data_IF_706074787446
#
_entry.id   IF_706074787446
#
_cell.length_a   1.000
_cell.length_b   1.000
_cell.length_c   1.000
_cell.angle_alpha   90.00
_cell.angle_beta   90.00
_cell.angle_gamma   90.00
#
_symmetry.space_group_name_H-M   'P 1'
#
loop_
_entity.id
_entity.type
_entity.pdbx_description
1 polymer ?
#
# COMPACT_ATOMS: atom_id res chain seq x y z
N UNK A 1 3.26 35.34 -15.01
CA UNK A 1 3.63 33.54 -14.49
C UNK A 1 3.16 33.14 -13.68
N UNK A 2 2.35 32.02 -14.25
CA UNK A 2 1.22 31.48 -12.62
C UNK A 2 1.82 30.78 -11.72
N UNK A 3 1.63 30.86 -10.37
CA UNK A 3 2.50 30.60 -9.48
C UNK A 3 1.76 29.35 -8.88
N UNK A 4 2.06 28.35 -8.46
CA UNK A 4 1.80 27.41 -7.55
C UNK A 4 1.10 27.76 -6.39
N UNK A 5 0.08 26.91 -5.93
CA UNK A 5 -0.52 27.12 -4.48
C UNK A 5 0.59 27.00 -3.53
N UNK A 6 0.85 27.38 -2.16
CA UNK A 6 1.84 27.02 -1.33
C UNK A 6 1.65 25.75 -0.63
N UNK A 7 0.88 24.63 -0.89
CA UNK A 7 0.89 23.79 -0.27
C UNK A 7 1.13 22.37 -1.56
N UNK A 8 1.19 23.39 -2.59
CA UNK A 8 2.05 22.30 -3.91
C UNK A 8 3.36 22.28 -3.85
N UNK A 9 3.85 23.96 -3.21
CA UNK A 9 5.49 24.19 -2.98
C UNK A 9 5.90 23.68 -1.52
N UNK A 10 5.01 23.27 -0.99
CA UNK A 10 5.53 22.07 -0.04
C UNK A 10 5.46 20.92 0.15
N UNK A 11 5.61 19.76 -1.33
CA UNK A 11 5.45 18.81 -1.65
C UNK A 11 6.61 18.23 -2.01
N UNK A 12 7.23 17.35 -1.05
CA UNK A 12 8.84 16.86 -1.32
C UNK A 12 8.97 16.33 -2.53
N UNK A 13 10.22 16.31 -3.09
CA UNK A 13 10.33 15.78 -4.72
C UNK A 13 10.26 14.82 -4.59
N UNK A 14 9.20 14.47 -5.32
CA UNK A 14 8.65 12.85 -5.83
C UNK A 14 9.68 11.88 -5.70
N UNK A 15 9.66 11.23 -5.09
CA UNK A 15 11.56 10.44 -4.93
C UNK A 15 11.82 9.10 -6.54
N UNK A 16 10.37 8.86 -6.76
CA UNK A 16 10.79 8.27 -7.94
C UNK A 16 10.97 8.69 -9.54
N UNK A 17 10.56 10.57 -9.42
CA UNK A 17 11.33 11.32 -10.58
C UNK A 17 12.82 11.07 -10.29
N UNK A 18 13.30 10.79 -9.17
CA UNK A 18 14.79 11.21 -9.13
C UNK A 18 15.14 9.85 -9.74
N UNK A 19 14.38 8.63 -9.22
CA UNK A 19 15.04 7.75 -9.59
C UNK A 19 15.32 7.15 -10.90
N UNK A 20 13.82 7.75 -11.73
CA UNK A 20 13.80 7.81 -13.37
C UNK A 20 14.63 8.48 -14.01
N UNK A 21 14.76 10.12 -13.68
CA UNK A 21 16.18 10.66 -13.96
C UNK A 21 17.75 10.20 -13.76
N UNK A 22 18.18 9.33 -12.85
CA UNK A 22 19.56 8.47 -12.64
C UNK A 22 19.24 7.49 -13.30
N UNK A 23 18.54 6.82 -13.81
CA UNK A 23 17.80 5.44 -14.64
C UNK A 23 18.45 6.03 -16.30
N UNK A 24 18.00 7.33 -16.49
CA UNK A 24 17.73 7.41 -18.00
C UNK A 24 19.51 7.83 -18.22
N UNK A 25 19.81 8.55 -16.88
CA UNK A 25 21.58 8.77 -17.26
C UNK A 25 21.95 7.43 -17.19
N UNK A 26 22.23 6.65 -16.38
CA UNK A 26 22.57 5.51 -16.56
C UNK A 26 22.86 4.55 -17.74
N UNK A 27 21.29 4.20 -18.16
CA UNK A 27 21.18 3.69 -19.46
C UNK A 27 22.32 4.66 -20.78
N UNK A 28 21.72 5.41 -21.19
CA UNK A 28 22.75 6.30 -22.18
C UNK A 28 24.21 6.07 -21.49
N UNK A 29 25.15 5.73 -20.67
CA UNK A 29 26.01 4.96 -20.28
C UNK A 29 26.27 3.49 -21.20
N UNK A 30 25.28 3.23 -21.41
CA UNK A 30 25.46 0.97 -22.22
C UNK A 30 24.75 0.23 -20.86
N UNK A 31 24.27 1.08 -19.89
CA UNK A 31 24.64 -0.21 -18.45
C UNK A 31 23.18 -0.60 -18.26
N UNK A 32 23.05 -1.94 -18.90
CA UNK A 32 21.56 -3.10 -18.58
C UNK A 32 21.41 -2.40 -17.31
N UNK A 33 19.90 -2.48 -17.04
CA UNK A 33 19.11 -2.37 -15.34
C UNK A 33 18.23 -2.72 -15.60
N UNK A 34 18.03 -3.40 -14.28
CA UNK A 34 17.29 -4.26 -13.75
C UNK A 34 16.55 -3.66 -12.56
N UNK A 35 15.43 -3.19 -12.47
CA UNK A 35 14.73 -2.33 -11.55
C UNK A 35 13.76 -2.53 -11.01
N UNK A 36 14.23 -2.84 -9.34
CA UNK A 36 13.96 -3.55 -8.09
C UNK A 36 13.40 -2.41 -7.07
N UNK A 37 13.01 -1.42 -7.86
CA UNK A 37 12.74 0.02 -6.51
C UNK A 37 10.91 -0.40 -6.59
N UNK A 38 10.28 -0.13 -8.49
CA UNK A 38 9.01 0.02 -8.18
C UNK A 38 8.27 -1.55 -7.88
N UNK A 39 7.71 -1.23 -7.10
CA UNK A 39 6.46 -2.67 -7.18
C UNK A 39 4.98 -2.83 -7.57
N UNK A 40 5.68 -2.85 -8.93
CA UNK A 40 4.43 -3.19 -10.00
C UNK A 40 4.69 -4.59 -10.46
N UNK A 41 3.57 -5.27 -10.48
CA UNK A 41 3.41 -6.79 -10.36
C UNK A 41 3.53 -7.26 -11.90
N UNK A 42 4.58 -7.77 -12.90
CA UNK A 42 4.96 -7.81 -14.06
C UNK A 42 4.30 -9.16 -14.40
N UNK A 43 3.80 -10.33 -13.17
CA UNK A 43 2.76 -11.11 -13.72
C UNK A 43 1.38 -10.60 -14.37
N UNK A 44 1.12 -10.99 -15.62
CA UNK A 44 -0.40 -10.21 -16.00
C UNK A 44 -1.44 -10.99 -15.07
N UNK A 45 -2.64 -10.31 -15.44
CA UNK A 45 -3.98 -10.40 -14.52
C UNK A 45 -4.64 -11.89 -15.40
N UNK A 46 -4.77 -12.49 -14.63
CA UNK A 46 -5.26 -13.64 -14.69
C UNK A 46 -6.50 -13.67 -15.87
N UNK A 47 -6.14 -15.06 -16.47
CA UNK A 47 -6.93 -14.57 -18.07
C UNK A 47 -8.45 -14.74 -17.84
N UNK A 48 -8.97 -15.78 -17.05
CA UNK A 48 -10.22 -15.28 -16.94
C UNK A 48 -10.40 -13.92 -16.17
N UNK A 49 -9.93 -13.37 -15.40
CA UNK A 49 -10.66 -11.63 -15.17
C UNK A 49 -10.82 -10.96 -16.90
N UNK A 50 -9.72 -11.20 -17.43
CA UNK A 50 -9.53 -10.32 -18.98
C UNK A 50 -10.63 -11.06 -19.84
N UNK A 51 -11.59 -12.13 -19.86
CA UNK A 51 -12.16 -12.50 -20.41
C UNK A 51 -13.46 -12.09 -19.95
N UNK A 52 -13.91 -12.11 -18.63
CA UNK A 52 -14.78 -11.49 -17.97
C UNK A 52 -15.12 -10.23 -18.18
N UNK A 53 -14.07 -9.64 -18.33
CA UNK A 53 -13.77 -7.68 -19.00
C UNK A 53 -14.05 -8.04 -20.34
N UNK A 54 -13.76 -8.41 -21.53
CA UNK A 54 -14.05 -8.52 -22.54
C UNK A 54 -15.51 -8.66 -22.81
N UNK A 55 -16.00 -9.75 -22.32
CA UNK A 55 -17.86 -9.53 -22.45
C UNK A 55 -18.42 -8.38 -21.63
N UNK A 56 -17.86 -8.02 -20.56
CA UNK A 56 -18.45 -6.80 -19.74
C UNK A 56 -18.58 -5.48 -20.72
N UNK A 57 -17.17 -5.45 -21.71
CA UNK A 57 -16.75 -4.44 -22.98
C UNK A 57 -18.37 -4.51 -23.81
N UNK A 58 -18.85 -5.53 -23.83
CA UNK A 58 -19.95 -5.96 -25.34
C UNK A 58 -21.22 -4.99 -24.66
N UNK A 59 -21.49 -4.94 -23.59
CA UNK A 59 -22.93 -4.96 -22.80
C UNK A 59 -22.58 -3.32 -22.85
N UNK A 60 -23.79 -2.74 -23.39
CA UNK A 60 -23.74 -1.41 -23.84
C UNK A 60 -23.96 -0.75 -22.46
N UNK A 61 -24.83 -1.01 -21.77
CA UNK A 61 -25.10 -0.66 -19.85
C UNK A 61 -24.01 -0.43 -19.47
N UNK A 62 -22.79 -0.99 -19.58
CA UNK A 62 -21.56 -0.44 -19.07
C UNK A 62 -21.04 0.68 -19.29
N UNK A 63 -21.44 1.29 -20.75
CA UNK A 63 -20.87 2.42 -21.36
C UNK A 63 -21.47 3.83 -20.53
N UNK A 64 -22.21 3.76 -19.89
CA UNK A 64 -23.03 4.93 -19.13
C UNK A 64 -22.05 5.29 -17.72
N UNK A 65 -22.48 6.36 -17.43
CA UNK A 65 -21.97 6.81 -16.05
C UNK A 65 -22.42 5.70 -15.15
N UNK A 66 -21.51 5.40 -14.31
CA UNK A 66 -21.91 4.32 -13.07
C UNK A 66 -22.38 4.69 -11.71
N UNK A 67 -22.55 4.01 -10.89
CA UNK A 67 -23.06 4.25 -9.23
C UNK A 67 -21.78 5.08 -8.61
N UNK A 68 -21.26 6.38 -8.20
CA UNK A 68 -20.29 6.86 -7.21
C UNK A 68 -19.59 6.21 -6.31
N UNK A 69 -20.78 5.60 -5.71
CA UNK A 69 -20.25 4.60 -4.64
C UNK A 69 -19.83 3.43 -5.21
N UNK A 70 -19.96 2.78 -6.78
CA UNK A 70 -19.78 1.06 -6.96
C UNK A 70 -20.99 0.78 -7.38
N UNK A 71 -20.84 -0.08 -8.49
CA UNK A 71 -21.59 -1.23 -8.61
C UNK A 71 -22.38 -2.07 -7.02
N UNK A 72 -23.43 -2.26 -6.98
CA UNK A 72 -24.05 -3.13 -5.86
C UNK A 72 -23.39 -4.04 -5.47
N UNK A 73 -23.31 -4.99 -6.64
CA UNK A 73 -23.06 -6.30 -7.25
C UNK A 73 -21.29 -6.39 -6.82
N UNK A 74 -20.36 -5.70 -7.08
CA UNK A 74 -18.84 -4.99 -6.75
C UNK A 74 -19.04 -5.13 -5.39
N UNK A 75 -19.67 -4.33 -4.86
CA UNK A 75 -19.46 -4.01 -3.51
C UNK A 75 -20.18 -4.94 -2.33
N UNK A 76 -21.15 -5.79 -2.85
CA UNK A 76 -21.60 -7.33 -2.70
C UNK A 76 -20.37 -8.17 -2.56
N UNK A 77 -19.90 -8.41 -3.63
CA UNK A 77 -18.43 -9.47 -3.88
C UNK A 77 -17.42 -9.06 -2.65
N UNK A 78 -16.95 -7.16 -2.30
CA UNK A 78 -16.14 -7.12 -1.56
C UNK A 78 -16.10 -7.57 -0.02
N UNK A 79 -17.90 -7.62 0.31
CA UNK A 79 -18.63 -7.54 1.39
C UNK A 79 -18.16 -9.15 2.46
N UNK A 80 -18.87 -9.94 0.82
CA UNK A 80 -18.70 -11.55 1.01
C UNK A 80 -17.04 -12.03 1.03
N UNK A 81 -16.25 -11.79 0.36
CA UNK A 81 -14.47 -11.75 0.25
C UNK A 81 -14.68 -11.65 1.74
N UNK A 82 -14.42 -10.54 2.24
CA UNK A 82 -14.33 -10.38 3.69
C UNK A 82 -14.83 -11.21 4.88
N UNK A 83 -15.99 -11.66 4.69
CA UNK A 83 -16.77 -12.29 5.20
C UNK A 83 -16.10 -13.96 5.17
N UNK A 84 -15.47 -13.87 4.01
CA UNK A 84 -15.22 -15.29 3.51
C UNK A 84 -13.59 -15.37 4.26
N UNK A 85 -12.71 -14.42 4.16
CA UNK A 85 -11.41 -14.50 4.07
C UNK A 85 -10.98 -13.91 5.63
N UNK A 86 -11.51 -13.09 5.93
CA UNK A 86 -11.64 -12.69 7.99
C UNK A 86 -12.53 -12.52 8.70
N UNK A 87 -13.72 -13.54 8.23
CA UNK A 87 -15.00 -13.54 9.06
C UNK A 87 -15.70 -12.30 9.53
N UNK A 88 -15.29 -11.09 8.60
CA UNK A 88 -15.96 -9.64 9.00
C UNK A 88 -16.97 -9.63 8.36
N UNK A 89 -18.79 -9.13 8.86
CA UNK A 89 -19.48 -9.10 8.20
C UNK A 89 -19.76 -7.21 8.63
N UNK A 90 -20.49 -7.18 6.65
CA UNK A 90 -20.36 -5.93 6.23
C UNK A 90 -21.32 -5.58 5.48
N UNK A 91 -22.46 -4.52 5.57
CA UNK A 91 -23.68 -3.95 4.69
C UNK A 91 -22.81 -3.71 3.49
N UNK A 92 -23.33 -4.19 2.37
CA UNK A 92 -22.45 -3.78 1.08
C UNK A 92 -23.33 -2.60 0.74
N UNK A 93 -24.12 -1.65 1.28
CA UNK A 93 -24.69 -0.54 0.85
C UNK A 93 -24.41 0.09 1.80
N UNK A 94 -24.17 0.05 2.92
CA UNK A 94 -23.76 1.57 3.69
C UNK A 94 -22.04 1.44 4.60
N UNK A 95 -21.47 -0.23 3.89
CA UNK A 95 -20.01 -0.24 4.87
C UNK A 95 -18.82 -0.99 3.67
N UNK A 96 -19.50 -0.37 2.63
CA UNK A 96 -18.40 -0.76 1.29
C UNK A 96 -18.62 0.26 0.25
N UNK A 97 -17.62 1.03 -0.38
CA UNK A 97 -17.54 1.62 -1.08
C UNK A 97 -16.19 1.78 -2.32
N UNK A 98 -16.77 1.50 -3.99
CA UNK A 98 -15.69 1.65 -4.62
C UNK A 98 -14.76 2.32 -4.97
N UNK A 99 -13.45 1.96 -5.18
CA UNK A 99 -12.11 2.65 -5.24
C UNK A 99 -11.47 3.00 -6.82
N UNK A 100 -11.23 4.00 -7.17
CA UNK A 100 -10.11 4.10 -8.41
C UNK A 100 -9.01 3.45 -8.09
N UNK A 101 -8.55 2.28 -7.55
CA UNK A 101 -7.59 1.87 -6.57
C UNK A 101 -7.63 2.37 -5.18
N UNK A 102 -7.14 2.01 -4.25
CA UNK A 102 -7.12 2.12 -2.94
C UNK A 102 -6.08 3.53 -2.54
N UNK A 103 -5.28 3.92 -3.40
CA UNK A 103 -4.48 5.36 -3.16
C UNK A 103 -5.70 6.45 -3.90
N UNK A 104 -6.48 6.49 -4.24
CA UNK A 104 -7.28 7.47 -4.35
C UNK A 104 -8.29 7.64 -2.90
N UNK A 105 -9.15 6.70 -2.30
CA UNK A 105 -10.07 6.56 -1.26
C UNK A 105 -8.80 7.23 0.23
N UNK A 106 -7.15 6.74 0.31
CA UNK A 106 -6.43 6.83 1.37
C UNK A 106 -6.23 8.41 1.02
N UNK A 107 -6.08 8.88 -0.37
CA UNK A 107 -5.96 10.62 -0.60
C UNK A 107 -7.03 11.37 -0.38
N UNK A 108 -8.55 10.27 -0.57
CA UNK A 108 -9.55 11.52 -0.05
C UNK A 108 -9.63 11.57 1.07
N UNK A 109 -9.56 10.65 2.15
CA UNK A 109 -10.25 10.52 3.27
C UNK A 109 -9.86 11.45 4.19
N UNK A 110 -8.68 12.41 4.39
CA UNK A 110 -8.55 13.09 5.21
C UNK A 110 -9.46 14.24 4.96
N UNK A 111 -9.56 14.91 3.59
CA UNK A 111 -9.93 15.59 3.23
C UNK A 111 -11.79 16.03 3.93
N UNK A 112 -12.39 14.40 4.03
CA UNK A 112 -13.50 14.52 4.62
C UNK A 112 -13.99 14.52 6.36
N UNK A 113 -12.61 14.35 6.64
CA UNK A 113 -13.00 14.65 8.61
C UNK A 113 -11.71 15.63 8.96
N UNK A 114 -10.39 15.84 8.49
CA UNK A 114 -9.48 16.47 8.94
C UNK A 114 -9.83 18.11 8.74
N UNK A 115 -9.67 19.17 9.77
CA UNK A 115 -9.80 19.93 9.82
C UNK A 115 -8.22 20.97 9.78
N UNK A 116 -8.24 22.32 9.45
CA UNK A 116 -6.93 23.02 9.73
C UNK A 116 -6.62 23.17 11.12
N UNK A 117 -5.18 22.26 11.91
CA UNK A 117 -4.92 22.37 12.91
C UNK A 117 -5.16 21.19 13.72
N UNK A 118 -5.96 19.98 13.17
CA UNK A 118 -6.57 18.77 13.91
C UNK A 118 -4.92 17.96 13.05
N UNK A 119 -4.53 16.90 13.83
CA UNK A 119 -3.46 15.81 13.68
C UNK A 119 -3.78 14.91 13.12
N UNK A 120 -2.65 14.37 11.82
CA UNK A 120 -3.33 13.46 11.23
C UNK A 120 -1.75 12.25 11.46
N UNK A 121 -1.72 11.62 12.44
CA UNK A 121 -0.50 10.15 13.11
C UNK A 121 -0.38 9.53 11.64
N UNK A 122 0.91 9.72 11.39
CA UNK A 122 1.54 8.91 9.65
C UNK A 122 2.69 7.76 10.14
N UNK A 123 2.70 6.66 9.66
CA UNK A 123 4.07 6.02 9.95
C UNK A 123 5.13 6.36 9.14
N UNK A 124 6.21 6.69 9.90
CA UNK A 124 7.91 6.93 9.15
C UNK A 124 8.94 5.55 9.84
N UNK A 125 8.90 4.99 8.32
CA UNK A 125 8.90 5.34 7.02
C UNK A 125 7.17 4.74 6.66
N UNK A 126 7.01 4.91 5.69
CA UNK A 126 5.92 5.01 5.46
C UNK A 126 5.27 5.08 3.83
N UNK A 127 3.87 4.48 3.44
CA UNK A 127 3.56 4.97 2.19
C UNK A 127 3.37 6.78 1.61
N UNK A 128 4.08 7.37 0.91
CA UNK A 128 4.32 8.77 0.89
C UNK A 128 3.01 9.33 0.76
N UNK A 129 1.91 8.60 0.18
CA UNK A 129 0.88 8.82 -0.01
C UNK A 129 -0.30 9.92 1.48
N UNK A 130 0.23 8.94 2.87
CA UNK A 130 -0.72 9.34 4.08
C UNK A 130 -0.22 10.98 4.42
N UNK A 131 1.06 11.28 4.38
CA UNK A 131 1.44 12.78 4.71
C UNK A 131 1.16 13.46 3.81
N UNK A 132 0.77 13.28 2.67
CA UNK A 132 0.89 14.43 1.28
C UNK A 132 -1.06 14.52 1.36
N UNK A 133 -1.68 13.29 1.68
CA UNK A 133 -2.87 13.51 1.80
C UNK A 133 -3.40 14.14 3.46
N UNK A 134 -2.86 14.00 4.04
CA UNK A 134 -2.82 15.16 5.36
C UNK A 134 -2.52 16.54 4.91
N UNK A 135 -1.41 16.56 4.45
CA UNK A 135 -1.41 18.35 4.16
C UNK A 135 -2.22 18.41 2.96
N UNK A 136 -3.05 17.68 2.26
CA UNK A 136 -3.90 18.84 1.42
C UNK A 136 -5.18 18.75 1.71
N UNK A 137 -5.28 18.15 2.77
CA UNK A 137 -6.49 18.63 3.70
C UNK A 137 -6.13 19.48 5.28
N UNK A 138 -4.99 20.06 4.99
CA UNK A 138 -4.57 21.17 6.10
C UNK A 138 -4.24 20.59 7.12
N UNK A 139 -4.17 19.27 7.39
CA UNK A 139 -3.57 18.57 8.83
C UNK A 139 -2.24 18.80 9.00
N UNK A 140 -2.03 18.47 10.18
CA UNK A 140 -1.07 18.58 11.18
C UNK A 140 -0.23 17.40 10.51
N UNK A 141 0.38 16.89 10.61
CA UNK A 141 1.34 15.72 10.57
C UNK A 141 1.76 15.55 11.46
N UNK A 142 2.12 14.25 12.41
CA UNK A 142 2.86 13.50 13.64
C UNK A 142 2.91 12.24 13.00
N UNK A 143 4.46 12.55 12.96
CA UNK A 143 5.27 11.12 12.41
C UNK A 143 5.33 10.57 13.61
N UNK A 144 5.04 8.60 13.51
CA UNK A 144 4.98 7.58 14.26
C UNK A 144 6.03 7.05 13.83
N UNK A 145 7.65 7.14 14.83
CA UNK A 145 9.00 6.67 13.98
C UNK A 145 8.49 4.86 13.85
N UNK A 146 8.52 3.90 13.34
CA UNK A 146 8.72 2.83 12.75
C UNK A 146 10.26 1.65 12.78
N UNK A 147 10.81 1.35 14.22
CA UNK A 147 11.84 1.06 14.40
C UNK A 147 11.72 -0.54 14.36
N UNK A 148 13.09 -0.86 14.24
CA UNK A 148 13.31 -2.00 14.10
C UNK A 148 13.25 -3.09 15.49
N UNK A 149 13.90 -2.31 16.90
CA UNK A 149 13.53 -2.10 18.36
C UNK A 149 12.05 -2.69 18.57
N UNK A 150 11.46 -2.20 17.69
CA UNK A 150 9.61 -2.65 18.31
C UNK A 150 9.33 -3.20 16.86
N UNK A 151 9.74 -4.17 15.89
CA UNK A 151 9.27 -5.08 14.73
C UNK A 151 8.51 -4.05 13.87
N UNK A 152 9.20 -2.56 13.64
CA UNK A 152 8.42 -1.23 12.81
C UNK A 152 7.07 -1.44 13.19
N UNK A 153 6.95 -1.55 14.01
CA UNK A 153 5.13 -0.88 14.72
C UNK A 153 5.39 0.19 15.49
N UNK A 154 4.67 0.91 15.21
CA UNK A 154 4.88 2.20 16.30
C UNK A 154 4.88 2.21 17.44
N UNK A 155 5.38 2.89 18.79
CA UNK A 155 4.97 2.72 20.06
C UNK A 155 4.00 4.24 19.67
N UNK A 156 2.97 3.41 20.67
CA UNK A 156 1.67 3.96 20.50
C UNK A 156 2.11 4.56 22.30
N UNK A 157 2.67 4.52 23.12
CA UNK A 157 2.45 5.08 24.19
C UNK A 157 3.62 6.01 24.39
N UNK A 158 4.55 6.47 23.35
CA UNK A 158 5.48 7.49 23.18
C UNK A 158 4.42 8.82 22.69
N UNK A 159 3.46 8.78 21.80
CA UNK A 159 2.55 9.61 21.26
C UNK A 159 2.32 10.32 22.92
N UNK A 160 2.40 11.79 22.94
CA UNK A 160 1.79 12.70 23.92
C UNK A 160 0.60 13.52 23.57
N UNK A 161 0.07 12.78 25.02
CA UNK A 161 -1.41 12.85 24.71
C UNK A 161 -2.12 14.65 24.43
N UNK A 162 -1.37 15.27 23.99
CA UNK A 162 -1.92 16.65 23.77
C UNK A 162 -1.83 16.70 22.03
N UNK A 163 -0.98 15.97 21.51
CA UNK A 163 -1.47 15.24 19.91
C UNK A 163 -2.40 14.26 20.32
N UNK A 164 -2.56 13.70 20.58
CA UNK A 164 -4.10 12.16 20.90
C UNK A 164 -5.20 13.01 20.98
N UNK A 165 -5.41 14.16 21.74
CA UNK A 165 -6.49 14.99 21.81
C UNK A 165 -6.67 15.73 20.68
N UNK A 166 -6.18 15.89 20.04
CA UNK A 166 -6.15 16.70 18.56
C UNK A 166 -6.18 15.75 17.67
N UNK A 167 -6.15 14.45 17.07
CA UNK A 167 -5.66 13.73 16.30
C UNK A 167 -7.22 13.48 15.61
N UNK A 168 -7.38 13.10 14.46
CA UNK A 168 -8.64 12.94 14.07
C UNK A 168 -8.58 12.11 12.93
N UNK A 169 -7.31 11.42 12.53
CA UNK A 169 -6.83 10.25 11.62
C UNK A 169 -5.78 9.39 12.22
N UNK A 170 -5.64 8.53 12.29
CA UNK A 170 -4.21 7.56 11.86
C UNK A 170 -4.31 6.60 10.87
N UNK A 171 -3.15 6.75 10.14
CA UNK A 171 -2.61 5.45 9.25
C UNK A 171 -2.01 4.51 9.70
N UNK A 172 -2.28 3.46 9.60
CA UNK A 172 -1.94 2.49 9.71
C UNK A 172 -1.79 1.27 8.80
N UNK A 173 -0.86 0.45 8.44
CA UNK A 173 -0.58 -0.37 7.31
C UNK A 173 0.25 -1.52 6.99
N UNK A 174 -0.90 -2.47 7.24
CA UNK A 174 0.31 -4.23 7.67
C UNK A 174 -0.80 -4.69 6.94
N UNK A 175 -0.07 -6.06 5.96
CA UNK A 175 1.49 -5.91 6.10
C UNK A 175 2.28 -4.61 5.35
N UNK A 176 3.46 -4.29 5.91
CA UNK A 176 3.39 -2.87 5.55
C UNK A 176 4.71 -2.85 4.19
N UNK A 177 4.03 -1.56 3.55
CA UNK A 177 5.29 -0.86 2.72
C UNK A 177 5.45 0.15 3.37
N UNK A 178 7.12 0.79 3.68
CA UNK A 178 8.08 -0.53 2.92
C UNK A 178 8.85 -1.50 3.71
N UNK A 179 8.33 -1.88 4.68
CA UNK A 179 9.70 -2.65 5.84
C UNK A 179 8.60 -3.86 5.76
N UNK A 180 8.04 -4.31 5.09
CA UNK A 180 7.41 -5.72 5.04
C UNK A 180 7.02 -5.86 6.56
N UNK A 181 6.67 -5.39 7.54
CA UNK A 181 6.54 -5.99 8.63
C UNK A 181 4.80 -6.64 9.20
N UNK A 182 4.86 -6.95 9.50
CA UNK A 182 3.24 -7.99 10.11
C UNK A 182 2.70 -7.33 11.45
N UNK A 183 1.50 -6.91 11.90
CA UNK A 183 1.21 -6.53 13.33
C UNK A 183 0.41 -7.63 13.87
N UNK A 184 0.49 -7.97 14.81
CA UNK A 184 -0.67 -9.28 15.55
C UNK A 184 -1.42 -8.69 16.41
N UNK A 185 -2.61 -9.17 16.35
CA UNK A 185 -3.89 -9.15 17.12
C UNK A 185 -3.60 -7.63 18.47
N UNK A 186 -2.32 -8.08 19.17
CA UNK A 186 -2.21 -7.31 20.54
C UNK A 186 -2.21 -5.65 20.28
N UNK A 187 -1.22 -5.29 18.89
CA UNK A 187 -1.37 -4.48 18.43
C UNK A 187 -1.97 -3.94 17.69
N UNK A 188 -3.18 -4.13 17.11
CA UNK A 188 -4.63 -3.81 16.61
C UNK A 188 -5.53 -3.44 18.04
N UNK A 189 -5.68 -4.33 19.15
CA UNK A 189 -6.65 -3.86 20.15
C UNK A 189 -5.99 -2.65 20.87
N UNK A 190 -4.90 -2.68 20.96
CA UNK A 190 -4.04 -1.28 21.42
C UNK A 190 -4.36 0.12 20.46
N UNK A 191 -4.52 -0.14 19.30
CA UNK A 191 -4.63 0.82 18.12
C UNK A 191 -6.47 0.98 18.24
N UNK A 192 -7.30 -0.05 18.78
CA UNK A 192 -9.07 0.23 18.66
C UNK A 192 -8.98 0.92 19.69
N UNK A 193 -8.39 0.56 21.29
CA UNK A 193 -8.18 1.13 22.53
C UNK A 193 -7.95 2.68 22.77
N UNK A 194 -6.75 2.92 21.94
CA UNK A 194 -6.35 4.23 21.85
C UNK A 194 -7.11 5.49 21.07
N UNK A 195 -7.74 4.61 19.75
CA UNK A 195 -8.77 5.39 18.94
C UNK A 195 -10.09 5.66 19.40
N UNK A 196 -10.57 4.59 20.40
CA UNK A 196 -11.62 4.96 21.36
C UNK A 196 -12.01 5.85 22.24
N UNK A 197 -10.49 5.98 22.89
CA UNK A 197 -10.20 6.52 24.00
C UNK A 197 -9.86 8.42 23.35
N UNK A 198 -9.68 8.31 22.03
CA UNK A 198 -9.14 9.92 21.96
C UNK A 198 -10.39 10.30 20.88
N UNK A 199 -11.25 9.59 20.17
CA UNK A 199 -11.72 9.89 19.19
C UNK A 199 -11.57 9.91 17.80
N UNK A 200 -10.81 9.39 17.46
CA UNK A 200 -10.40 9.37 15.99
C UNK A 200 -10.41 7.66 14.85
N UNK A 201 -10.38 8.44 14.00
CA UNK A 201 -10.53 7.16 12.66
C UNK A 201 -8.59 6.64 12.72
N UNK A 202 -9.12 5.09 12.36
CA UNK A 202 -8.22 4.63 11.81
C UNK A 202 -9.04 4.51 10.63
N UNK A 203 -7.33 4.50 9.25
CA UNK A 203 -7.33 4.19 8.32
C UNK A 203 -6.19 3.29 8.11
N UNK A 204 -6.84 1.71 7.86
CA UNK A 204 -5.88 0.75 7.93
C UNK A 204 -5.94 0.29 5.95
N UNK A 205 -4.26 0.62 5.80
CA UNK A 205 -4.40 -0.02 4.55
C UNK A 205 -3.69 -1.53 4.19
N UNK A 206 -4.65 -2.20 3.87
CA UNK A 206 -4.26 -3.69 3.80
C UNK A 206 -4.22 -4.24 2.63
N UNK A 207 -3.71 -3.76 2.15
CA UNK A 207 -3.23 -4.29 0.32
C UNK A 207 -2.45 -5.15 -0.11
N UNK A 208 -1.64 -5.85 0.73
CA UNK A 208 -0.90 -6.78 0.72
C UNK A 208 -1.19 -8.04 1.58
N UNK A 209 -2.37 -8.09 2.10
CA UNK A 209 -2.94 -9.34 2.88
C UNK A 209 -2.82 -10.53 2.36
N UNK A 210 -3.32 -11.22 0.68
CA UNK A 210 -3.42 -11.66 -0.06
C UNK A 210 -1.64 -12.21 -0.27
N UNK A 211 -0.79 -11.44 -0.42
CA UNK A 211 1.04 -12.29 -0.38
C UNK A 211 1.59 -12.39 0.68
N UNK A 212 1.58 -13.94 0.80
CA UNK A 212 2.04 -14.31 2.31
C UNK A 212 2.57 -15.53 2.14
N UNK A 213 3.69 -15.78 2.91
CA UNK A 213 4.47 -16.70 2.72
C UNK A 213 4.04 -17.46 4.12
N UNK A 214 4.69 -18.88 3.76
CA UNK A 214 5.89 -19.58 4.91
C UNK A 214 4.52 -20.09 5.84
N UNK A 215 2.89 -20.00 5.59
CA UNK A 215 1.58 -20.31 6.35
C UNK A 215 1.26 -19.49 7.32
N UNK A 216 1.76 -18.12 6.95
CA UNK A 216 1.53 -16.78 7.49
C UNK A 216 0.38 -16.26 6.93
N UNK A 217 -1.00 -16.01 7.92
CA UNK A 217 -2.24 -15.23 7.20
C UNK A 217 -2.22 -14.06 8.39
N UNK A 218 -2.08 -13.04 7.38
CA UNK A 218 -2.87 -11.49 7.85
C UNK A 218 -3.77 -11.47 8.69
N UNK A 219 -3.66 -10.58 9.22
CA UNK A 219 -5.48 -10.54 10.46
C UNK A 219 -5.48 -9.43 9.62
N UNK A 220 -7.16 -9.40 9.30
CA UNK A 220 -7.87 -7.57 9.15
C UNK A 220 -7.53 -7.03 10.42
N UNK A 221 -7.76 -5.35 10.50
CA UNK A 221 -7.70 -4.58 11.77
C UNK A 221 -9.04 -4.76 11.43
N UNK A 222 -10.33 -4.69 10.86
CA UNK A 222 -11.83 -4.92 11.17
C UNK A 222 -12.01 -6.26 11.75
N UNK A 223 -10.90 -7.35 12.06
CA UNK A 223 -11.07 -8.49 12.82
C UNK A 223 -11.46 -8.54 14.35
N UNK A 224 -10.39 -7.21 14.92
CA UNK A 224 -10.14 -6.85 15.96
C UNK A 224 -11.74 -5.99 16.45
N UNK A 225 -12.36 -6.51 17.81
CA UNK A 225 -13.41 -6.11 18.41
C UNK A 225 -13.21 -4.93 18.62
N UNK A 226 -15.02 -4.35 18.34
CA UNK A 226 -14.51 -2.52 18.12
C UNK A 226 -13.77 -2.14 17.15
N UNK A 227 -13.07 -2.73 16.38
CA UNK A 227 -12.30 -1.80 15.61
C UNK A 227 -13.43 -1.58 14.39
N UNK A 228 -14.41 -1.98 13.90
CA UNK A 228 -15.44 -1.38 12.49
C UNK A 228 -16.07 -0.05 13.17
N UNK A 229 -16.26 0.08 15.01
CA UNK A 229 -17.00 1.10 15.64
C UNK A 229 -15.88 2.62 14.89
N UNK A 230 -14.91 2.47 15.04
CA UNK A 230 -13.84 3.87 14.92
C UNK A 230 -12.91 3.23 13.60
N UNK A 231 -12.97 2.03 12.52
CA UNK A 231 -12.16 1.96 11.42
C UNK A 231 -12.58 1.66 10.25
N UNK A 232 -11.82 2.41 8.78
CA UNK A 232 -12.18 2.41 7.99
C UNK A 232 -10.75 0.97 7.26
N UNK A 233 -10.86 0.27 6.47
CA UNK A 233 -9.75 -0.63 6.00
C UNK A 233 -9.72 -0.60 3.82
N UNK A 234 -8.83 0.12 3.45
CA UNK A 234 -8.78 -0.24 2.06
C UNK A 234 -7.76 -1.27 1.65
N UNK A 235 -8.67 -1.90 0.36
CA UNK A 235 -7.93 -2.89 -0.12
C UNK A 235 -8.00 -2.77 -1.39
N UNK A 236 -6.87 -3.18 -2.51
CA UNK A 236 -6.65 -3.45 -3.32
C UNK A 236 -6.28 -4.54 -4.66
N UNK A 237 -7.03 -4.33 -5.87
CA UNK A 237 -7.10 -5.61 -6.54
C UNK A 237 -5.72 -5.42 -7.02
N UNK A 238 -5.23 -4.46 -7.26
CA UNK A 238 -4.16 -3.87 -7.83
C UNK A 238 -2.71 -5.49 -7.48
N UNK A 239 -2.71 -5.69 -6.17
CA UNK A 239 -1.79 -6.55 -5.60
C UNK A 239 -2.27 -8.11 -5.77
N UNK A 240 -3.55 -8.05 -4.88
CA UNK A 240 -4.40 -9.13 -5.10
C UNK A 240 -4.24 -10.29 -6.24
N UNK A 241 -4.48 -9.71 -7.39
CA UNK A 241 -4.67 -9.96 -8.74
C UNK A 241 -3.77 -9.26 -9.71
N UNK A 242 -3.08 -8.61 -9.45
CA UNK A 242 -2.12 -8.25 -10.25
C UNK A 242 -2.86 -7.35 -11.80
N UNK A 243 -3.92 -6.50 -10.69
CA UNK A 243 -4.60 -5.47 -11.97
C UNK A 243 -4.46 -3.99 -11.34
N UNK A 244 -3.29 -3.62 -11.53
CA UNK A 244 -2.37 -2.62 -10.93
C UNK A 244 -3.03 -1.52 -12.30
N UNK A 245 -2.87 -1.83 -13.18
CA UNK A 245 -3.24 -0.65 -14.35
C UNK A 245 -4.88 -0.61 -14.27
N UNK A 246 -5.61 -1.42 -13.80
CA UNK A 246 -6.82 -1.60 -14.21
C UNK A 246 -7.48 -0.54 -12.78
N UNK A 247 -7.09 0.22 -12.19
CA UNK A 247 -7.87 1.15 -11.14
C UNK A 247 -8.74 0.68 -10.55
N UNK A 248 -8.39 -0.56 -9.57
CA UNK A 248 -9.60 -0.77 -9.15
C UNK A 248 -9.31 -1.07 -7.24
N UNK A 249 -10.00 -0.88 -6.42
CA UNK A 249 -10.19 -1.59 -5.49
C UNK A 249 -11.42 -0.89 -4.51
N UNK A 250 -11.37 -1.44 -3.01
CA UNK A 250 -12.46 -0.46 -2.05
C UNK A 250 -11.93 -0.42 -1.26
N UNK A 251 -12.95 0.29 -0.07
CA UNK A 251 -12.79 0.76 1.61
C UNK A 251 -14.30 0.23 1.88
N UNK A 252 -14.01 -0.47 3.60
CA UNK A 252 -14.99 -0.96 4.00
C UNK A 252 -14.79 -0.68 5.49
N UNK A 253 -15.74 -0.87 5.78
CA UNK A 253 -15.57 -0.65 7.57
C UNK A 253 -16.59 0.39 8.10
N UNK A 254 -16.74 1.10 9.50
CA UNK A 254 -17.30 2.06 9.60
C UNK A 254 -18.24 3.07 8.91
N UNK A 255 -19.67 2.69 8.45
CA UNK A 255 -20.53 3.40 8.43
C UNK A 255 -20.49 5.22 7.69
N UNK A 256 -20.37 5.71 8.54
CA UNK A 256 -19.96 7.41 9.07
C UNK A 256 -18.53 7.60 8.08
N UNK A 257 -17.92 7.20 8.35
CA UNK A 257 -16.45 7.06 7.80
C UNK A 257 -16.51 6.70 6.24
N UNK A 258 -17.54 5.91 5.99
CA UNK A 258 -17.28 5.06 4.61
C UNK A 258 -18.74 6.31 3.71
N UNK A 259 -19.58 7.03 4.47
CA UNK A 259 -20.15 8.01 3.82
C UNK A 259 -19.41 9.34 3.81
N UNK A 260 -18.54 9.64 4.89
CA UNK A 260 -17.82 10.88 4.37
C UNK A 260 -17.01 10.52 2.82
N UNK A 261 -15.94 9.70 2.92
CA UNK A 261 -15.88 9.45 1.98
C UNK A 261 -16.32 9.47 1.01
N UNK A 262 -17.33 8.61 0.60
CA UNK A 262 -18.20 9.27 -0.21
C UNK A 262 -18.53 9.99 -1.17
N UNK A 263 -18.96 11.34 0.02
CA UNK A 263 -19.29 12.54 -0.23
C UNK A 263 -18.01 13.07 -0.74
N UNK A 264 -16.81 12.89 -0.72
CA UNK A 264 -15.93 13.57 -1.33
C UNK A 264 -15.60 12.95 -2.91
N UNK A 265 -15.51 11.50 -2.82
CA UNK A 265 -15.84 11.12 -4.13
C UNK A 265 -16.77 11.48 -5.06
N UNK A 266 -18.12 11.60 -4.95
CA UNK A 266 -19.30 11.77 -5.88
C UNK A 266 -19.12 13.51 -6.17
N UNK A 267 -18.23 14.29 -5.52
CA UNK A 267 -17.91 15.47 -5.90
C UNK A 267 -16.11 15.46 -6.76
N UNK A 268 -15.77 14.82 -6.40
CA UNK A 268 -14.66 14.73 -7.49
C UNK A 268 -14.39 14.25 -8.60
N UNK A 269 -14.55 12.82 -8.58
CA UNK A 269 -14.85 11.50 -9.52
C UNK A 269 -15.99 11.19 -9.95
N UNK A 270 -16.71 10.34 -10.88
CA UNK A 270 -17.87 9.80 -11.42
C UNK A 270 -17.47 8.18 -11.13
N UNK A 271 -16.46 7.53 -10.17
CA UNK A 271 -16.67 5.96 -9.89
C UNK A 271 -15.86 5.32 -10.77
N UNK A 272 -15.84 4.34 -11.27
CA UNK A 272 -14.73 3.35 -11.67
C UNK A 272 -15.78 2.74 -13.08
N UNK A 273 -14.95 2.39 -14.16
CA UNK A 273 -16.27 2.53 -15.17
C UNK A 273 -16.06 0.64 -14.85
N UNK A 274 -17.89 0.23 -15.48
CA UNK A 274 -18.70 -0.93 -14.90
C UNK A 274 -17.89 -2.11 -15.44
N UNK A 275 -17.57 -2.03 -16.65
CA UNK A 275 -16.56 -3.09 -16.69
C UNK A 275 -15.59 -3.45 -16.20
N UNK A 276 -14.64 -2.75 -15.60
CA UNK A 276 -13.94 -2.93 -14.61
C UNK A 276 -14.21 -3.32 -13.09
N UNK A 277 -15.51 -2.98 -12.99
CA UNK A 277 -16.27 -3.44 -11.39
C UNK A 277 -16.49 -5.39 -11.75
N UNK A 278 -17.27 -4.98 -13.14
CA UNK A 278 -17.96 -6.59 -13.11
C UNK A 278 -16.56 -7.81 -13.57
N UNK A 279 -15.51 -7.02 -13.84
CA UNK A 279 -14.39 -8.13 -13.94
C UNK A 279 -13.72 -8.11 -12.35
N UNK A 280 -13.81 -7.06 -11.94
CA UNK A 280 -13.51 -6.75 -9.95
C UNK A 280 -14.49 -8.16 -9.27
N UNK A 281 -15.51 -8.16 -9.63
CA UNK A 281 -16.72 -8.69 -8.63
C UNK A 281 -15.92 -10.41 -8.84
N UNK A 282 -15.81 -10.06 -10.07
CA UNK A 282 -15.36 -12.11 -10.51
C UNK A 282 -14.02 -12.44 -10.31
N UNK A 283 -13.32 -11.20 -10.01
CA UNK A 283 -12.18 -11.70 -9.37
C UNK A 283 -12.11 -11.79 -7.56
N UNK A 284 -13.43 -11.24 -6.98
CA UNK A 284 -13.45 -11.11 -5.58
C UNK A 284 -14.00 -12.68 -5.27
N UNK A 285 -15.03 -12.90 -6.42
CA UNK A 285 -15.98 -14.34 -5.96
C UNK A 285 -15.38 -15.38 -6.44
N UNK A 286 -13.77 -15.33 -6.82
CA UNK A 286 -13.14 -16.33 -7.19
C UNK A 286 -11.20 -16.02 -6.42
N UNK A 287 -11.60 -15.69 -5.57
CA UNK A 287 -9.99 -15.54 -5.04
C UNK A 287 -9.30 -16.51 -4.87
N UNK A 288 -9.50 -17.11 -4.34
CA UNK A 288 -8.66 -18.12 -3.67
C UNK A 288 -7.65 -19.08 -4.68
N UNK A 289 -8.73 -19.06 -5.99
CA UNK A 289 -7.87 -19.81 -7.32
C UNK A 289 -7.07 -19.10 -7.86
N UNK A 290 -8.00 -17.78 -8.06
CA UNK A 290 -6.78 -16.82 -8.93
C UNK A 290 -5.51 -16.19 -8.40
N UNK A 291 -5.52 -16.03 -7.62
CA UNK A 291 -4.63 -15.93 -6.25
C UNK A 291 -3.48 -16.85 -6.00
N UNK A 292 -3.52 -17.98 -6.09
CA UNK A 292 -2.74 -18.62 -5.97
C UNK A 292 -1.39 -19.11 -6.85
N UNK A 293 -1.71 -18.87 -8.42
CA UNK A 293 -0.57 -19.18 -9.01
C UNK A 293 0.33 -17.89 -8.88
N UNK A 294 -0.39 -16.89 -8.52
CA UNK A 294 0.47 -15.49 -8.20
C UNK A 294 1.54 -15.59 -6.92
N UNK A 295 0.94 -15.93 -5.98
CA UNK A 295 1.71 -16.68 -4.69
C UNK A 295 2.49 -17.18 -5.12
N UNK A 296 2.39 -18.61 -5.84
CA UNK A 296 3.51 -19.23 -6.09
C UNK A 296 4.78 -18.76 -6.66
N UNK A 297 4.47 -17.94 -7.30
CA UNK A 297 5.70 -17.27 -8.60
C UNK A 297 5.88 -16.42 -7.00
N UNK A 298 5.29 -15.34 -6.28
CA UNK A 298 6.42 -14.48 -5.37
C UNK A 298 6.71 -15.87 -4.27
N UNK A 299 6.37 -16.73 -3.65
CA UNK A 299 7.22 -17.67 -2.85
C UNK A 299 8.49 -17.95 -3.94
N UNK A 300 8.38 -17.91 -4.75
CA UNK A 300 9.94 -18.45 -5.52
C UNK A 300 11.22 -17.60 -5.41
N UNK A 301 10.29 -16.42 -6.10
CA UNK A 301 11.47 -15.02 -6.16
C UNK A 301 11.45 -14.48 -4.39
N UNK A 302 10.81 -14.88 -3.51
CA UNK A 302 10.83 -14.32 -1.94
C UNK A 302 12.06 -15.23 -1.51
N UNK A 303 12.13 -16.64 -2.08
CA UNK A 303 13.23 -17.50 -1.83
C UNK A 303 14.43 -17.14 -2.20
N UNK A 304 14.17 -17.36 -4.06
CA UNK A 304 15.79 -16.86 -4.19
C UNK A 304 16.44 -16.01 -3.66
N UNK A 305 15.86 -14.09 -3.53
CA UNK A 305 15.89 -13.45 -2.83
C UNK A 305 16.37 -13.34 -1.47
N UNK A 306 16.14 -13.74 -0.73
CA UNK A 306 16.03 -14.40 0.31
C UNK A 306 17.67 -15.33 0.73
N UNK A 307 17.62 -15.89 -0.33
CA UNK A 307 19.21 -17.05 -0.44
C UNK A 307 20.42 -15.51 -0.83
N UNK A 308 19.74 -15.09 -1.98
CA UNK A 308 20.97 -13.88 -2.42
C UNK A 308 21.37 -13.29 -1.48
N UNK A 309 20.63 -12.31 -0.92
CA UNK A 309 21.23 -11.78 0.03
C UNK A 309 21.82 -11.82 1.26
N UNK A 310 21.00 -13.63 1.98
CA UNK A 310 22.00 -13.90 2.63
C UNK A 310 23.62 -14.20 2.10
N UNK A 311 23.75 -14.94 1.06
CA UNK A 311 25.20 -15.09 0.56
C UNK A 311 26.18 -13.75 0.16
N UNK A 312 25.37 -12.80 0.05
CA UNK A 312 25.80 -11.67 -0.38
C UNK A 312 26.04 -10.49 0.98
N UNK A 313 25.79 -11.24 2.17
CA UNK A 313 26.51 -10.72 3.45
C UNK A 313 25.18 -9.48 3.91
N UNK A 314 23.98 -9.48 3.43
CA UNK A 314 22.91 -8.04 3.63
C UNK A 314 22.43 -8.79 4.57
N UNK A 315 21.82 -8.01 6.04
CA UNK A 315 21.28 -7.88 6.87
C UNK A 315 19.76 -7.29 6.90
N UNK A 316 18.85 -8.11 6.75
CA UNK A 316 17.47 -8.30 6.67
C UNK A 316 16.68 -9.35 6.99
N UNK A 317 15.32 -8.52 8.08
CA UNK A 317 14.27 -9.83 7.83
C UNK A 317 13.32 -10.53 6.50
N UNK A 318 13.51 -11.84 6.59
CA UNK A 318 13.00 -12.52 5.71
C UNK A 318 11.14 -11.89 5.90
N UNK A 319 10.78 -11.86 4.56
CA UNK A 319 9.47 -10.89 4.49
C UNK A 319 8.47 -12.51 4.92
N UNK A 320 7.73 -11.87 5.96
CA UNK A 320 6.54 -13.19 6.41
C UNK A 320 4.96 -12.58 4.80
N UNK A 321 5.18 -11.06 4.34
CA UNK A 321 4.03 -10.91 3.32
C UNK A 321 4.79 -9.58 2.79
N UNK A 322 4.16 -9.57 1.69
CA UNK A 322 4.29 -8.70 0.63
C UNK A 322 5.68 -8.85 -0.17
N UNK A 323 5.57 -8.05 -1.35
CA UNK A 323 6.71 -8.58 -2.39
C UNK A 323 7.88 -7.69 -2.01
N UNK A 324 7.92 -7.16 -0.76
CA UNK A 324 9.55 -6.45 -0.42
C UNK A 324 10.27 -6.87 0.44
N UNK A 325 11.48 -6.39 0.35
CA UNK A 325 12.74 -6.61 1.33
C UNK A 325 12.34 -5.04 1.67
N UNK A 326 13.25 -5.11 2.96
CA UNK A 326 13.96 -3.97 3.62
C UNK A 326 14.73 -4.23 4.14
N UNK A 327 16.01 -3.90 3.41
CA UNK A 327 17.38 -4.59 3.81
C UNK A 327 18.35 -3.15 4.16
N UNK A 328 19.30 -3.37 5.38
CA UNK A 328 19.89 -2.06 6.22
C UNK A 328 21.30 -2.37 5.00
N UNK A 329 21.89 -0.71 4.96
CA UNK A 329 22.23 -0.14 4.29
C UNK A 329 23.75 -0.91 4.38
N UNK A 330 24.78 -1.15 3.81
CA UNK A 330 26.37 -1.44 4.52
C UNK A 330 26.69 -0.28 5.07
N UNK A 331 27.68 -0.68 6.15
CA UNK A 331 28.70 0.67 6.94
C UNK A 331 29.08 1.51 5.92
N UNK A 332 29.24 2.71 6.32
CA UNK A 332 29.98 3.59 5.77
C UNK A 332 28.76 4.29 4.56
N UNK A 333 28.15 3.95 4.23
CA UNK A 333 26.78 4.35 3.32
C UNK A 333 25.53 5.19 3.91
N UNK A 334 25.15 6.45 3.06
CA UNK A 334 23.70 6.49 3.21
C UNK A 334 22.83 5.81 2.36
N UNK A 335 21.40 5.81 2.53
CA UNK A 335 20.38 5.02 1.80
C UNK A 335 20.26 5.46 0.14
N UNK A 336 21.13 6.90 -0.09
CA UNK A 336 20.77 7.38 -1.03
C UNK A 336 22.07 6.94 -1.91
N UNK A 337 23.40 7.12 -1.55
CA UNK A 337 24.47 6.83 -1.86
C UNK A 337 24.75 5.57 -2.34
N UNK A 338 23.92 4.19 -1.27
CA UNK A 338 23.97 3.02 -1.77
C UNK A 338 23.10 2.88 -2.93
N UNK A 339 21.76 3.21 -2.51
CA UNK A 339 21.28 2.61 -3.92
C UNK A 339 21.67 3.52 -5.53
N UNK A 340 22.15 4.48 -5.49
CA UNK A 340 23.06 4.98 -6.66
C UNK A 340 24.22 4.35 -6.95
N UNK A 341 25.22 4.00 -6.14
CA UNK A 341 26.28 2.34 -6.00
C UNK A 341 25.38 1.48 -6.47
N UNK A 342 24.40 0.67 -6.43
CA UNK A 342 23.61 -0.13 -6.64
C UNK A 342 23.38 0.05 -8.39
N UNK A 343 22.73 1.21 -8.41
CA UNK A 343 22.63 1.45 -9.93
C UNK A 343 24.04 1.91 -11.05
N UNK A 344 24.93 2.76 -10.33
CA UNK A 344 25.79 2.47 -11.33
C UNK A 344 26.82 1.64 -11.54
N UNK A 345 27.10 0.50 -10.52
CA UNK A 345 28.19 -0.09 -10.39
C UNK A 345 27.29 -1.50 -11.09
N UNK A 346 26.57 -1.97 -10.20
CA UNK A 346 25.82 -3.19 -10.45
C UNK A 346 24.05 -3.16 -11.72
N UNK A 347 23.89 -2.11 -12.10
CA UNK A 347 22.91 -1.81 -12.95
C UNK A 347 21.82 -2.15 -12.43
N UNK A 348 21.29 -1.97 -10.86
CA UNK A 348 20.06 -2.27 -10.34
C UNK A 348 19.71 -1.13 -9.60
N UNK A 349 18.29 -1.07 -9.90
CA UNK A 349 17.55 0.08 -9.37
C UNK A 349 17.30 -0.50 -7.81
N UNK A 350 17.14 0.16 -6.79
CA UNK A 350 16.40 -0.12 -5.36
C UNK A 350 15.88 1.26 -5.16
N UNK A 351 14.73 0.95 -3.82
CA UNK A 351 14.82 2.57 -3.67
C UNK A 351 15.44 3.28 -2.21
N UNK A 352 15.98 3.71 -1.78
CA UNK A 352 16.49 4.24 -0.75
C UNK A 352 15.53 4.51 0.16
N UNK A 353 16.17 4.29 1.65
CA UNK A 353 14.81 4.12 2.87
C UNK A 353 13.86 5.33 2.87
N UNK A 354 14.83 6.54 3.25
CA UNK A 354 14.60 8.18 3.57
C UNK A 354 13.65 8.48 2.31
N UNK A 355 13.80 7.62 1.07
CA UNK A 355 12.61 8.18 0.41
C UNK A 355 10.91 8.09 0.89
N UNK A 356 10.79 6.98 1.86
CA UNK A 356 9.98 6.56 2.52
C UNK A 356 9.71 7.35 3.67
N UNK A 357 10.30 8.10 4.33
CA UNK A 357 10.59 9.02 5.40
C UNK A 357 12.06 9.28 6.23
N UNK A 358 12.02 9.73 7.02
CA UNK A 358 13.13 10.14 8.05
C UNK A 358 14.63 8.82 8.67
N UNK A 359 13.35 8.21 9.30
CA UNK A 359 13.16 6.91 9.97
C UNK A 359 13.78 6.04 8.80
N UNK A 360 13.48 6.41 7.71
CA UNK A 360 13.93 5.15 6.89
C UNK A 360 15.67 4.92 6.07
N UNK A 361 16.04 6.23 6.83
CA UNK A 361 17.47 6.52 6.82
C UNK A 361 17.89 5.04 7.50
N UNK A 362 19.47 4.39 6.61
CA UNK A 362 19.90 3.06 6.80
C UNK A 362 19.54 1.68 5.92
N UNK A 363 18.62 2.11 5.07
CA UNK A 363 17.69 0.90 4.69
C UNK A 363 17.68 1.12 2.84
N UNK A 364 17.34 0.33 2.47
CA UNK A 364 16.95 0.44 1.22
C UNK A 364 15.95 -0.71 0.94
N UNK A 365 14.72 -0.49 0.21
CA UNK A 365 13.96 -1.30 -0.41
C UNK A 365 13.86 -2.30 -1.55
N UNK A 366 14.08 -2.94 -1.76
CA UNK A 366 13.82 -4.31 -3.07
C UNK A 366 12.76 -4.91 -3.12
N UNK A 367 11.74 -4.51 -4.20
CA UNK A 367 10.77 -5.59 -4.89
C UNK A 367 10.93 -6.94 -5.66
N UNK A 368 10.29 -7.66 -5.44
CA UNK A 368 10.77 -8.71 -6.20
C UNK A 368 9.56 -8.98 -7.05
N UNK A 369 8.63 -7.97 -7.78
CA UNK A 369 7.94 -8.16 -9.28
C UNK A 369 8.35 -8.08 -10.62
N UNK A 370 10.12 -8.26 -10.32
CA UNK A 370 10.47 -7.82 -11.54
C UNK A 370 10.71 -9.44 -12.37
N UNK A 371 10.77 -9.81 -13.73
CA UNK A 371 10.93 -10.95 -13.88
C UNK A 371 12.56 -11.52 -14.26
N UNK A 372 13.34 -10.14 -14.43
CA UNK A 372 14.87 -10.36 -13.93
C UNK A 372 15.25 -11.03 -12.77
N UNK A 373 14.31 -11.70 -11.92
CA UNK A 373 14.77 -11.76 -10.24
C UNK A 373 16.21 -12.93 -10.75
N UNK A 374 16.59 -14.24 -11.30
CA UNK A 374 17.66 -14.56 -11.46
C UNK A 374 19.16 -14.09 -11.85
N UNK A 375 18.81 -12.72 -12.84
CA UNK A 375 20.02 -11.79 -13.14
C UNK A 375 19.94 -11.07 -12.12
N UNK A 376 19.07 -10.27 -11.46
CA UNK A 376 19.16 -9.53 -10.24
C UNK A 376 20.13 -10.00 -9.08
N UNK A 377 19.89 -11.58 -8.98
CA UNK A 377 20.68 -12.37 -7.52
C UNK A 377 22.22 -12.37 -8.43
N UNK A 378 22.39 -12.72 -9.48
CA UNK A 378 23.79 -12.79 -9.75
C UNK A 378 24.73 -11.12 -9.63
N UNK A 379 23.78 -9.89 -10.03
CA UNK A 379 24.53 -8.98 -9.59
C UNK A 379 24.56 -8.65 -8.15
N UNK A 380 23.72 -9.14 -7.54
CA UNK A 380 23.70 -8.64 -6.30
C UNK A 380 24.58 -9.00 -5.44
N UNK A 381 25.51 -10.60 -5.53
CA UNK A 381 26.47 -11.33 -5.27
C UNK A 381 27.87 -10.63 -5.27
N UNK A 382 27.94 -9.88 -6.59
CA UNK A 382 28.70 -8.73 -7.05
C UNK A 382 29.01 -7.51 -6.18
N UNK A 383 27.46 -6.94 -5.25
CA UNK A 383 27.77 -5.54 -4.97
C UNK A 383 28.39 -5.50 -3.57
N UNK A 384 28.71 -6.32 -3.27
CA UNK A 384 29.90 -5.93 -1.56
C UNK A 384 31.49 -6.05 -1.97
#
# INVERSE_FOLDING_TARGET
MFEMAERIKKLPPYLFAEIDRLKEEVRKKGVDIIDLGVGDPDIPTPKEIIEVAKKALEDPKNHQYPSYVGMYEFRKAAADWYKRRFNVELDANSEVVSLIGSKEGIAHLPMAFVNPGDYVLVPDPGYPVYPVAAMFAGGKIYKMPLKAENNFLPDLESIDESILRKTKLMFIGYPNNPTSAVADENFYKSVVELAKRYNFIVASDNAYSEICYDGYEPISFLEIDGAKEVGIEFHSLSKTFNMTGWRIGFAVGNKDVINGLGKVKTNIDSGIFQAVQVAGTYALNNAEILNRPIQEVFIDRRNQMSKALKEAGFEFDIPKATFYFWVRVPSGFTSSEFAKKMLEENGIVVTPGNGFGETGEGYFRISITNPQINEAVKRLKSAI
#
